data_IF_025429108302
#
_entry.id   IF_025429108302
#
_cell.length_a   1.000
_cell.length_b   1.000
_cell.length_c   1.000
_cell.angle_alpha   90.00
_cell.angle_beta   90.00
_cell.angle_gamma   90.00
#
_symmetry.space_group_name_H-M   'P 1'
#
loop_
_entity.id
_entity.type
_entity.pdbx_description
1 polymer ?
#
# COMPACT_ATOMS: atom_id res chain seq x y z
N UNK A 1 -1.28 43.70 -44.40
CA UNK A 1 -1.50 43.49 -42.75
C UNK A 1 -2.27 42.48 -42.18
N UNK A 2 -1.15 41.50 -41.77
CA UNK A 2 -1.29 40.16 -41.08
C UNK A 2 -2.37 40.07 -39.83
N UNK A 3 -3.32 39.68 -40.07
CA UNK A 3 -3.99 39.56 -38.47
C UNK A 3 -3.78 38.61 -38.14
N UNK A 4 -2.82 38.35 -37.10
CA UNK A 4 -2.60 37.04 -36.31
C UNK A 4 -3.88 36.82 -35.13
N UNK A 5 -4.14 35.52 -35.35
CA UNK A 5 -5.88 34.78 -34.62
C UNK A 5 -5.23 34.37 -33.35
N UNK A 6 -4.28 34.61 -32.51
CA UNK A 6 -4.39 34.03 -31.54
C UNK A 6 -5.43 32.90 -30.60
N UNK A 7 -5.53 31.46 -31.10
CA UNK A 7 -6.75 31.08 -30.53
C UNK A 7 -5.51 30.42 -29.38
N UNK A 8 -6.36 30.81 -27.93
CA UNK A 8 -6.11 30.47 -26.96
C UNK A 8 -6.38 29.42 -26.60
N UNK A 9 -6.49 27.71 -26.82
CA UNK A 9 -6.70 26.41 -26.35
C UNK A 9 -6.42 26.33 -24.40
N UNK A 10 -7.53 27.18 -24.00
CA UNK A 10 -7.21 26.78 -22.74
C UNK A 10 -8.12 24.93 -22.33
N UNK A 11 -7.41 24.23 -22.67
CA UNK A 11 -7.77 22.97 -22.22
C UNK A 11 -7.40 22.22 -20.59
N UNK A 12 -8.41 21.92 -20.18
CA UNK A 12 -8.45 21.97 -18.64
C UNK A 12 -7.59 20.19 -18.50
N UNK A 13 -6.43 20.87 -17.87
CA UNK A 13 -5.52 20.03 -17.43
C UNK A 13 -6.51 18.67 -15.97
N UNK A 14 -6.86 17.70 -16.79
CA UNK A 14 -7.85 17.06 -15.95
C UNK A 14 -6.69 15.71 -15.17
N UNK A 15 -5.93 16.55 -14.56
CA UNK A 15 -5.01 15.19 -13.65
C UNK A 15 -6.12 14.13 -13.31
N UNK A 16 -6.03 13.42 -14.00
CA UNK A 16 -6.88 12.26 -13.55
C UNK A 16 -6.17 11.06 -12.23
N UNK A 17 -6.06 11.34 -10.87
CA UNK A 17 -5.14 10.09 -10.06
C UNK A 17 -6.04 8.80 -11.12
N UNK A 18 -5.15 8.24 -11.80
CA UNK A 18 -4.43 6.67 -12.65
C UNK A 18 -4.89 5.91 -11.68
N UNK A 19 -6.30 5.43 -11.56
CA UNK A 19 -6.67 4.21 -11.56
C UNK A 19 -6.32 2.84 -11.98
N UNK A 20 -5.86 1.76 -11.30
CA UNK A 20 -4.94 0.51 -12.22
C UNK A 20 -5.64 -0.61 -11.53
N UNK A 21 -5.64 -1.50 -12.09
CA UNK A 21 -5.92 -2.68 -11.75
C UNK A 21 -4.73 -4.13 -11.88
N UNK A 22 -4.74 -4.30 -10.57
CA UNK A 22 -3.55 -5.26 -10.66
C UNK A 22 -4.05 -7.01 -10.75
N UNK A 23 -3.79 -7.89 -11.59
CA UNK A 23 -4.06 -9.06 -11.16
C UNK A 23 -3.57 -9.82 -10.34
N UNK A 24 -1.98 -9.83 -10.16
CA UNK A 24 -1.40 -10.11 -9.02
C UNK A 24 0.17 -8.40 -8.90
N UNK A 25 0.02 -7.90 -7.76
CA UNK A 25 1.38 -6.72 -8.16
C UNK A 25 2.21 -7.21 -6.60
N UNK A 26 3.81 -7.02 -6.89
CA UNK A 26 4.40 -7.47 -5.53
C UNK A 26 4.41 -5.91 -5.06
N UNK A 27 4.23 -5.96 -3.96
CA UNK A 27 4.42 -5.12 -2.78
C UNK A 27 5.30 -5.31 -1.65
N UNK A 28 6.00 -4.08 -0.80
CA UNK A 28 6.61 -3.90 0.43
C UNK A 28 5.56 -3.07 1.47
N UNK A 29 5.29 -3.67 2.47
CA UNK A 29 3.89 -3.73 3.01
C UNK A 29 5.02 -3.02 5.26
N UNK A 30 4.54 -1.89 4.99
CA UNK A 30 5.02 -0.73 6.21
C UNK A 30 4.11 -1.41 7.31
N UNK A 31 4.84 -2.26 8.66
CA UNK A 31 3.73 -2.50 9.72
C UNK A 31 4.45 -1.75 10.55
N UNK A 32 3.66 -0.70 11.76
CA UNK A 32 4.05 -0.28 13.19
C UNK A 32 4.45 -1.74 14.16
N UNK A 33 5.69 -1.23 14.77
CA UNK A 33 6.22 -2.53 15.70
C UNK A 33 4.94 -3.06 16.98
N UNK A 34 4.26 -1.84 17.13
CA UNK A 34 2.65 -2.49 17.69
C UNK A 34 2.10 -2.97 17.07
N UNK A 35 1.79 -3.59 16.25
CA UNK A 35 0.95 -4.48 15.58
C UNK A 35 -0.31 -4.45 14.93
N UNK A 36 -0.33 -3.53 15.41
CA UNK A 36 -2.03 -2.56 15.47
C UNK A 36 -2.70 -2.01 13.69
N UNK A 37 -1.43 -1.13 13.08
CA UNK A 37 -1.90 -0.61 11.91
C UNK A 37 -0.39 -1.48 11.13
N UNK A 38 -1.22 -0.79 9.30
CA UNK A 38 -0.08 -0.99 8.43
C UNK A 38 -0.15 0.82 7.81
N UNK A 39 1.36 1.03 7.81
CA UNK A 39 1.02 2.54 7.79
C UNK A 39 1.19 3.10 5.79
N UNK A 40 1.97 2.13 5.28
CA UNK A 40 1.88 2.53 3.85
C UNK A 40 2.47 0.71 3.12
N UNK A 41 1.73 1.03 1.83
CA UNK A 41 2.59 -0.44 1.26
C UNK A 41 2.98 0.73 -0.05
N UNK A 42 3.85 0.25 -0.58
CA UNK A 42 4.87 0.38 -1.67
C UNK A 42 4.78 -0.90 -2.69
N UNK A 43 5.56 -0.57 -4.19
CA UNK A 43 5.65 -1.70 -5.04
C UNK A 43 7.19 -2.27 -4.81
N UNK A 44 7.33 -2.80 -4.35
CA UNK A 44 8.65 -3.93 -4.71
C UNK A 44 9.95 -3.44 -5.20
N UNK A 45 9.57 -2.87 -6.89
CA UNK A 45 10.20 -2.37 -7.74
C UNK A 45 10.69 -0.84 -7.60
N UNK A 46 9.88 -0.04 -6.94
CA UNK A 46 10.08 1.32 -6.11
C UNK A 46 10.98 1.04 -5.73
N UNK A 47 10.88 0.33 -4.35
CA UNK A 47 11.70 -0.41 -3.22
C UNK A 47 13.11 0.17 -3.44
N UNK A 48 13.33 -1.24 -4.86
CA UNK A 48 14.61 -1.82 -5.33
C UNK A 48 15.26 -0.61 -6.01
N UNK A 49 14.49 0.07 -6.57
CA UNK A 49 15.60 1.54 -7.55
C UNK A 49 15.77 2.48 -6.16
N UNK A 50 15.02 3.02 -4.86
CA UNK A 50 15.22 3.71 -3.87
C UNK A 50 14.81 3.32 -2.88
N UNK A 51 15.88 2.53 -2.38
CA UNK A 51 15.81 1.50 -0.69
C UNK A 51 15.87 2.74 0.88
N UNK A 52 16.30 4.17 0.38
CA UNK A 52 16.49 5.12 1.75
C UNK A 52 14.43 5.51 1.40
N UNK A 53 13.78 5.05 0.54
CA UNK A 53 12.14 4.89 0.72
C UNK A 53 12.59 4.39 2.05
N UNK A 54 12.76 3.75 2.30
CA UNK A 54 12.45 2.64 3.74
C UNK A 54 13.75 3.06 4.21
N UNK A 55 12.82 4.46 4.92
CA UNK A 55 14.31 4.73 6.17
C UNK A 55 14.42 3.80 7.45
N UNK A 56 15.46 3.04 7.28
CA UNK A 56 15.19 2.59 9.23
C UNK A 56 14.64 2.86 10.06
N UNK A 57 13.17 3.21 10.40
CA UNK A 57 12.54 3.60 10.97
C UNK A 57 12.44 2.36 12.54
N UNK A 58 13.26 3.09 13.89
CA UNK A 58 13.12 1.38 14.85
C UNK A 58 11.78 1.01 15.36
N UNK A 59 10.79 1.67 14.88
CA UNK A 59 9.23 1.55 15.28
C UNK A 59 8.45 1.00 14.07
N UNK A 60 9.03 0.59 13.04
CA UNK A 60 8.93 0.45 11.64
C UNK A 60 8.91 -1.44 11.02
N UNK A 61 8.19 -1.98 10.71
CA UNK A 61 8.85 -3.50 9.95
C UNK A 61 8.47 -4.07 8.84
N UNK A 62 9.26 -4.05 7.49
CA UNK A 62 8.77 -4.17 6.12
C UNK A 62 8.54 -5.38 5.87
N UNK A 63 7.57 -5.26 5.38
CA UNK A 63 7.68 -7.18 4.97
C UNK A 63 7.28 -7.37 3.29
N UNK A 64 7.30 -8.27 2.57
CA UNK A 64 6.93 -8.82 1.61
C UNK A 64 5.27 -8.37 1.26
N UNK A 65 4.60 -8.57 0.19
CA UNK A 65 3.52 -8.82 -0.01
C UNK A 65 2.81 -8.80 -1.34
N UNK A 66 1.56 -9.04 -1.57
CA UNK A 66 1.09 -9.15 -2.85
C UNK A 66 -0.51 -8.25 -2.67
N UNK A 67 -0.24 -8.00 -3.74
CA UNK A 67 -1.67 -6.81 -3.76
C UNK A 67 -2.47 -7.12 -4.79
N UNK A 68 -3.94 -7.51 -5.00
CA UNK A 68 -4.77 -7.79 -6.36
C UNK A 68 -5.94 -6.74 -6.05
N UNK A 69 -6.34 -6.65 -7.02
CA UNK A 69 -7.63 -5.75 -7.34
C UNK A 69 -6.92 -3.98 -7.79
N UNK A 70 -8.22 -3.12 -7.57
CA UNK A 70 -7.94 -1.80 -7.94
C UNK A 70 -7.24 -0.95 -7.13
N UNK A 71 -6.53 -0.22 -7.24
CA UNK A 71 -5.40 0.72 -6.56
C UNK A 71 -5.37 2.02 -7.23
N UNK A 72 -4.89 2.90 -6.52
CA UNK A 72 -4.07 4.17 -6.98
C UNK A 72 -2.89 4.48 -5.88
N UNK A 73 -2.05 5.16 -7.23
CA UNK A 73 -0.66 5.51 -6.40
C UNK A 73 -0.10 7.10 -6.49
N UNK A 74 -0.11 7.34 -5.20
CA UNK A 74 0.23 8.31 -4.42
C UNK A 74 0.97 8.62 -4.03
N UNK A 75 2.12 9.98 -4.44
CA UNK A 75 3.68 9.99 -4.42
C UNK A 75 4.49 8.86 -3.46
N UNK A 76 4.72 8.22 -4.56
CA UNK A 76 4.90 6.38 -3.79
C UNK A 76 4.66 5.49 -3.53
N UNK A 77 3.52 5.94 -2.80
CA UNK A 77 2.30 5.06 -1.65
C UNK A 77 1.77 4.12 -2.88
N UNK A 78 1.60 3.06 -2.41
CA UNK A 78 0.24 2.34 -2.98
C UNK A 78 -1.10 2.53 -2.38
N UNK A 79 -2.26 3.10 -2.58
CA UNK A 79 -3.18 3.16 -2.35
C UNK A 79 -4.54 2.00 -2.66
N UNK A 80 -4.69 0.90 -1.94
CA UNK A 80 -5.68 0.13 -2.36
C UNK A 80 -7.09 0.70 -2.42
N UNK A 81 -7.86 0.55 -3.97
CA UNK A 81 -9.52 0.92 -3.62
C UNK A 81 -10.21 -0.26 -2.89
N UNK A 82 -11.21 -0.12 -2.53
CA UNK A 82 -12.47 -1.10 -1.44
C UNK A 82 -12.42 -2.36 -2.29
N UNK A 83 -12.28 -3.21 -1.40
CA UNK A 83 -12.72 -4.90 -2.16
C UNK A 83 -11.16 -5.08 -2.52
N UNK A 84 -9.80 -4.29 -2.78
CA UNK A 84 -8.38 -5.30 -3.18
C UNK A 84 -8.36 -5.95 -1.87
N UNK A 85 -7.49 -6.86 -2.13
CA UNK A 85 -6.79 -7.91 -1.35
C UNK A 85 -5.49 -7.85 -1.18
N UNK A 86 -4.69 -7.89 0.03
CA UNK A 86 -3.31 -7.40 0.31
C UNK A 86 -2.69 -9.20 1.25
N UNK A 87 -2.29 -9.57 0.58
CA UNK A 87 -1.47 -10.96 1.34
C UNK A 87 -0.06 -10.12 1.76
N UNK A 88 0.11 -10.61 2.87
CA UNK A 88 1.12 -10.21 3.78
C UNK A 88 2.10 -11.42 3.68
N UNK A 89 3.35 -11.77 3.43
CA UNK A 89 4.48 -12.92 3.79
C UNK A 89 4.92 -12.70 5.26
N UNK A 90 4.83 -12.97 6.25
CA UNK A 90 5.33 -12.77 7.40
C UNK A 90 6.68 -13.45 7.90
N UNK A 91 7.08 -14.50 6.95
CA UNK A 91 8.50 -14.98 7.12
C UNK A 91 9.80 -14.37 6.15
N UNK A 92 8.93 -12.93 5.45
CA UNK A 92 9.91 -12.62 4.48
C UNK A 92 9.95 -10.80 4.84
N UNK A 93 10.75 -10.46 5.68
CA UNK A 93 11.09 -9.15 6.11
C UNK A 93 12.26 -8.70 5.71
N UNK A 94 12.15 -7.73 4.82
CA UNK A 94 12.92 -6.98 3.67
C UNK A 94 14.80 -5.99 4.53
N UNK A 95 14.29 -6.20 5.85
CA UNK A 95 15.46 -5.23 6.19
C UNK A 95 16.45 -5.69 7.40
N UNK A 96 15.41 -6.88 8.22
CA UNK A 96 15.70 -7.42 9.76
C UNK A 96 15.73 -9.16 8.81
N UNK A 97 16.75 -9.58 9.90
CA UNK A 97 17.22 -10.99 9.90
C UNK A 97 16.36 -11.57 11.16
N UNK A 98 15.72 -10.80 12.26
CA UNK A 98 14.62 -11.08 13.37
C UNK A 98 13.23 -10.88 12.59
N UNK A 99 13.16 -12.37 12.22
CA UNK A 99 11.68 -12.78 11.67
C UNK A 99 10.71 -12.46 12.36
N UNK A 100 10.71 -11.82 13.43
CA UNK A 100 9.43 -11.95 14.70
C UNK A 100 8.38 -10.75 13.81
N UNK A 101 7.07 -11.17 13.08
CA UNK A 101 5.95 -10.62 12.80
C UNK A 101 5.59 -10.13 13.83
N UNK A 102 4.89 -8.82 13.69
CA UNK A 102 3.89 -8.36 15.09
C UNK A 102 2.54 -9.23 14.90
N UNK A 103 2.72 -10.38 15.55
CA UNK A 103 1.02 -10.92 15.59
C UNK A 103 -0.01 -10.51 16.34
N UNK A 104 0.73 -10.56 17.56
CA UNK A 104 -0.65 -9.83 18.49
C UNK A 104 -1.79 -9.13 17.85
N UNK A 105 -1.32 -8.10 16.99
CA UNK A 105 -2.27 -7.00 17.10
C UNK A 105 -3.31 -7.54 16.20
N UNK A 106 -2.93 -8.35 15.19
CA UNK A 106 -3.77 -8.87 13.90
C UNK A 106 -4.65 -10.06 14.28
N UNK A 107 -4.39 -10.59 15.60
CA UNK A 107 -5.25 -11.94 16.14
C UNK A 107 -6.27 -11.33 16.69
N UNK A 108 -6.22 -10.46 17.43
CA UNK A 108 -7.50 -9.34 18.48
C UNK A 108 -8.45 -8.46 17.96
N UNK A 109 -7.58 -8.40 16.77
CA UNK A 109 -8.70 -6.87 15.69
C UNK A 109 -9.65 -7.44 14.66
N UNK A 110 -10.27 -7.82 14.09
CA UNK A 110 -11.01 -7.73 12.97
C UNK A 110 -10.90 -6.96 11.81
N UNK A 111 -10.54 -6.00 12.18
CA UNK A 111 -10.03 -4.53 11.38
C UNK A 111 -8.95 -4.00 11.65
N UNK A 112 -8.42 -3.71 10.63
CA UNK A 112 -6.95 -2.94 10.69
C UNK A 112 -6.88 -1.52 10.00
N UNK A 113 -5.83 -0.63 10.70
CA UNK A 113 -5.74 0.29 9.55
C UNK A 113 -5.00 0.39 8.80
N UNK A 114 -5.55 0.93 7.41
CA UNK A 114 -4.06 0.70 6.14
C UNK A 114 -4.03 2.63 5.77
N UNK A 115 -3.23 3.08 6.16
CA UNK A 115 -2.98 4.38 6.05
C UNK A 115 -4.00 5.28 6.42
N UNK A 116 -4.60 5.52 5.16
CA UNK A 116 -5.88 6.21 5.16
C UNK A 116 -7.22 5.72 5.59
N UNK A 117 -7.14 4.62 4.70
CA UNK A 117 -8.17 3.02 4.50
C UNK A 117 -8.18 2.01 5.59
N UNK A 118 -9.27 1.45 5.58
CA UNK A 118 -9.70 0.43 6.90
C UNK A 118 -9.12 -0.99 6.02
N UNK A 119 -8.93 -2.24 6.46
CA UNK A 119 -8.76 -3.54 5.88
C UNK A 119 -9.51 -4.33 6.84
N UNK A 120 -10.09 -5.63 6.76
CA UNK A 120 -10.38 -6.82 7.85
C UNK A 120 -9.42 -7.79 7.26
N UNK A 121 -8.87 -8.21 8.53
CA UNK A 121 -7.95 -9.49 8.26
C UNK A 121 -9.55 -10.46 7.92
N UNK A 122 -8.85 -10.94 7.13
CA UNK A 122 -9.43 -12.35 6.46
C UNK A 122 -8.92 -13.63 6.72
N UNK A 123 -7.32 -14.02 6.84
CA UNK A 123 -7.10 -14.86 7.14
C UNK A 123 -5.88 -14.60 7.96
N UNK A 124 -5.22 -14.85 8.83
CA UNK A 124 -4.27 -15.12 9.64
C UNK A 124 -3.54 -16.42 9.89
N UNK A 125 -3.19 -17.03 9.16
CA UNK A 125 -2.04 -17.71 9.34
C UNK A 125 -0.57 -18.25 9.39
N UNK A 126 0.07 -19.66 9.77
CA UNK A 126 1.53 -19.63 9.53
C UNK A 126 2.00 -19.09 8.60
N UNK A 127 2.88 -18.53 8.19
CA UNK A 127 3.55 -17.58 7.09
C UNK A 127 2.70 -16.47 6.66
N UNK A 128 1.45 -16.24 6.96
CA UNK A 128 0.78 -15.41 6.13
C UNK A 128 -0.47 -14.70 6.69
N UNK A 129 -0.81 -12.96 6.21
CA UNK A 129 -1.71 -12.62 6.88
C UNK A 129 -2.16 -12.21 5.54
N UNK A 130 -3.54 -12.45 5.80
CA UNK A 130 -4.54 -11.65 4.66
C UNK A 130 -5.55 -10.77 4.80
N UNK A 131 -5.34 -9.60 3.58
CA UNK A 131 -6.82 -8.46 4.61
C UNK A 131 -7.03 -7.76 3.70
N UNK A 132 -8.52 -7.77 3.36
CA UNK A 132 -9.17 -7.27 2.56
C UNK A 132 -9.75 -5.71 2.79
N UNK A 133 -9.63 -4.67 1.86
CA UNK A 133 -10.08 -3.25 1.81
C UNK A 133 -11.44 -2.66 2.18
N UNK A 134 -11.47 -2.47 3.19
CA UNK A 134 -13.19 -1.72 3.52
C UNK A 134 -13.05 -0.43 3.39
N UNK A 135 -14.92 -0.25 2.63
CA UNK A 135 -15.19 1.37 2.62
C UNK A 135 -14.40 2.15 3.73
N UNK A 136 -13.94 3.15 3.81
CA UNK A 136 -14.22 4.07 4.99
C UNK A 136 -15.73 4.90 4.73
N UNK A 137 -16.38 4.20 5.56
CA UNK A 137 -17.85 4.93 5.58
C UNK A 137 -17.32 6.47 6.60
N UNK A 138 -18.02 7.18 5.27
CA UNK A 138 -17.80 8.87 5.42
C UNK A 138 -18.56 9.49 6.03
#
# INVERSE_FOLDING_TARGET
MKRLVLLIFLTPFCIGAQTKMAQEAKIVVSINKGGHTIDALYFLATIKQDKMLLEENSTTKYFLGTLTGEYQVHNREVLPSQGATIKVFKDQEVFSKDDIFPIKGFEEQKDVRLGKTKATVIENKKGELILKTKNNEK
#
